data_IF_391544702189
#
_entry.id   IF_391544702189
#
_cell.length_a   1.000
_cell.length_b   1.000
_cell.length_c   1.000
_cell.angle_alpha   90.00
_cell.angle_beta   90.00
_cell.angle_gamma   90.00
#
_symmetry.space_group_name_H-M   'P 1'
#
loop_
_entity.id
_entity.type
_entity.pdbx_description
1 polymer ?
#
# COMPACT_ATOMS: atom_id res chain seq x y z
N UNK A 1 -7.56 -15.15 61.79
CA UNK A 1 -6.66 -15.82 60.98
C UNK A 1 -7.60 -15.73 59.85
N UNK A 2 -8.44 -14.30 59.08
CA UNK A 2 -9.08 -14.60 58.08
C UNK A 2 -8.15 -13.32 57.03
N UNK A 3 -7.20 -12.40 57.67
CA UNK A 3 -6.40 -11.10 56.89
C UNK A 3 -5.89 -11.91 56.10
N UNK A 4 -4.83 -13.10 56.27
CA UNK A 4 -3.36 -13.12 55.84
C UNK A 4 -3.77 -13.77 54.19
N UNK A 5 -5.28 -14.49 54.23
CA UNK A 5 -5.16 -15.19 52.93
C UNK A 5 -5.79 -14.16 51.97
N UNK A 6 -6.67 -13.33 51.83
CA UNK A 6 -7.12 -11.91 50.99
C UNK A 6 -6.14 -11.16 51.01
N UNK A 7 -4.93 -10.61 51.57
CA UNK A 7 -3.67 -10.32 51.39
C UNK A 7 -2.98 -11.03 50.31
N UNK A 8 -2.42 -12.76 50.59
CA UNK A 8 -1.83 -13.34 49.35
C UNK A 8 -2.83 -12.94 47.83
N UNK A 9 -4.04 -13.44 48.11
CA UNK A 9 -4.90 -13.65 46.76
C UNK A 9 -5.11 -11.94 45.57
N UNK A 10 -4.88 -10.84 46.77
CA UNK A 10 -4.93 -9.61 45.91
C UNK A 10 -3.20 -9.76 45.62
N UNK A 11 -1.87 -9.99 46.17
CA UNK A 11 -0.79 -9.95 46.01
C UNK A 11 -0.86 -10.96 44.30
N UNK A 12 -1.58 -12.08 44.51
CA UNK A 12 -1.17 -12.50 43.31
C UNK A 12 -2.47 -12.02 41.89
N UNK A 13 -3.03 -11.19 42.49
CA UNK A 13 -4.11 -10.26 41.11
C UNK A 13 -2.94 -9.43 40.72
N UNK A 14 -2.39 -8.58 41.88
CA UNK A 14 -1.59 -7.76 41.18
C UNK A 14 -0.54 -8.17 40.21
N UNK A 15 0.04 -9.51 40.61
CA UNK A 15 1.00 -9.90 39.59
C UNK A 15 0.60 -10.13 38.24
N UNK A 16 -0.84 -10.88 38.35
CA UNK A 16 -1.06 -11.79 37.04
C UNK A 16 -1.26 -10.10 36.43
N UNK A 17 -1.88 -9.12 36.88
CA UNK A 17 -2.50 -7.86 35.84
C UNK A 17 -1.25 -7.56 35.14
N UNK A 18 -0.05 -7.18 36.45
CA UNK A 18 1.46 -6.60 36.05
C UNK A 18 2.13 -7.79 34.65
N UNK A 19 1.93 -9.19 34.14
CA UNK A 19 2.46 -10.00 33.73
C UNK A 19 1.39 -10.17 32.40
N UNK A 20 -0.38 -9.65 32.80
CA UNK A 20 -0.57 -9.62 31.36
C UNK A 20 -0.58 -8.16 30.45
N UNK A 21 -0.47 -7.06 31.45
CA UNK A 21 -0.29 -5.82 30.61
C UNK A 21 1.02 -5.64 29.96
N UNK A 22 2.88 -5.98 30.97
CA UNK A 22 3.61 -6.38 30.10
C UNK A 22 3.55 -6.83 29.12
N UNK A 23 2.91 -8.31 28.91
CA UNK A 23 2.80 -8.76 27.57
C UNK A 23 2.00 -8.59 26.54
N UNK A 24 1.03 -7.81 27.01
CA UNK A 24 0.64 -6.89 25.97
C UNK A 24 1.07 -5.48 25.28
N UNK A 25 2.03 -5.07 26.48
CA UNK A 25 2.85 -4.08 26.00
C UNK A 25 4.00 -4.77 25.12
N UNK A 26 4.44 -5.78 25.01
CA UNK A 26 5.10 -6.37 24.66
C UNK A 26 4.63 -6.99 23.17
N UNK A 27 3.37 -7.49 23.56
CA UNK A 27 3.22 -7.58 22.08
C UNK A 27 2.71 -6.52 20.86
N UNK A 28 2.38 -5.34 21.65
CA UNK A 28 2.15 -4.04 20.84
C UNK A 28 3.43 -2.90 20.19
N UNK A 29 3.76 -3.48 21.29
CA UNK A 29 5.14 -2.68 21.04
C UNK A 29 6.52 -3.05 21.13
N UNK A 30 6.71 -4.48 22.39
CA UNK A 30 8.82 -4.87 22.13
C UNK A 30 8.97 -5.65 21.11
N UNK A 31 8.47 -6.67 20.07
CA UNK A 31 9.13 -7.59 19.57
C UNK A 31 8.97 -8.17 18.07
N UNK A 32 8.53 -7.16 17.47
CA UNK A 32 8.45 -6.88 15.88
C UNK A 32 8.25 -5.95 15.10
N UNK A 33 8.80 -5.10 15.75
CA UNK A 33 9.06 -3.49 14.65
C UNK A 33 10.46 -3.32 14.37
N UNK A 34 10.23 -3.86 13.25
CA UNK A 34 11.78 -4.27 12.22
C UNK A 34 11.65 -2.73 12.34
N UNK A 35 12.83 -2.09 12.49
CA UNK A 35 13.46 -0.85 11.95
C UNK A 35 13.10 -0.66 10.20
N UNK A 36 13.16 -0.83 9.76
CA UNK A 36 12.79 -0.76 8.57
C UNK A 36 11.26 -0.54 8.41
N UNK A 37 10.39 -1.01 9.24
CA UNK A 37 8.78 -0.44 9.34
C UNK A 37 8.62 0.92 9.84
N UNK A 38 10.01 1.39 10.42
CA UNK A 38 9.59 3.15 11.04
C UNK A 38 9.47 3.92 9.99
N UNK A 39 8.11 4.18 9.63
CA UNK A 39 7.58 5.19 8.79
C UNK A 39 7.54 5.43 7.37
N UNK A 40 6.95 4.81 6.42
CA UNK A 40 6.99 4.73 5.05
C UNK A 40 7.04 6.39 4.75
N UNK A 41 6.93 7.41 5.28
CA UNK A 41 7.48 8.49 5.17
C UNK A 41 7.67 8.97 3.25
N UNK A 42 6.87 8.58 2.09
CA UNK A 42 7.25 8.23 1.00
C UNK A 42 8.60 8.37 0.56
N UNK A 43 8.80 6.95 0.10
CA UNK A 43 10.16 6.87 -0.06
C UNK A 43 10.68 7.73 -1.59
N UNK A 44 11.62 8.34 -1.86
CA UNK A 44 11.72 8.80 -3.14
C UNK A 44 11.68 7.89 -3.68
N UNK A 45 11.09 8.12 -5.07
CA UNK A 45 10.71 7.59 -6.08
C UNK A 45 12.30 7.57 -6.92
N UNK A 46 12.59 5.93 -7.07
CA UNK A 46 13.85 6.25 -7.97
C UNK A 46 13.46 6.27 -9.91
N UNK A 47 14.69 7.05 -10.41
CA UNK A 47 14.63 7.02 -11.89
C UNK A 47 14.47 6.34 -12.33
N UNK A 48 14.07 6.36 -13.85
CA UNK A 48 13.26 4.93 -14.55
C UNK A 48 14.65 4.21 -14.89
N UNK A 49 15.40 4.74 -15.31
CA UNK A 49 16.76 4.15 -15.47
C UNK A 49 17.55 3.14 -14.42
N UNK A 50 17.60 3.76 -12.92
CA UNK A 50 17.75 3.64 -11.37
C UNK A 50 16.23 2.37 -11.51
N UNK A 51 15.26 1.98 -11.51
CA UNK A 51 14.32 1.04 -11.25
C UNK A 51 14.25 0.35 -12.54
N UNK A 52 14.92 0.03 -13.87
CA UNK A 52 14.90 -0.46 -14.40
C UNK A 52 16.17 -1.69 -14.27
N UNK A 53 17.01 -0.56 -13.86
CA UNK A 53 18.34 -1.55 -13.66
C UNK A 53 18.49 -2.54 -12.24
N UNK A 54 17.36 -1.87 -11.49
CA UNK A 54 17.12 -2.80 -10.39
C UNK A 54 16.67 -3.88 -10.26
N UNK A 55 15.19 -3.76 -11.59
CA UNK A 55 14.45 -5.12 -11.77
C UNK A 55 15.10 -6.01 -12.46
N UNK A 56 16.02 -6.17 -13.12
CA UNK A 56 17.17 -6.39 -13.87
C UNK A 56 18.30 -7.24 -13.38
N UNK A 57 18.84 -6.50 -12.53
CA UNK A 57 19.47 -7.06 -11.25
C UNK A 57 19.23 -8.10 -10.63
N UNK A 58 17.78 -7.87 -9.98
CA UNK A 58 16.89 -8.96 -9.13
C UNK A 58 16.15 -9.44 -9.72
N UNK A 59 16.31 -9.65 -11.11
CA UNK A 59 15.64 -10.94 -12.04
C UNK A 59 14.34 -10.74 -11.86
N UNK A 60 13.30 -9.55 -11.66
CA UNK A 60 12.27 -9.15 -10.82
C UNK A 60 11.29 -9.40 -11.89
N UNK A 61 11.55 -8.93 -13.11
CA UNK A 61 11.39 -9.41 -14.40
C UNK A 61 12.05 -9.53 -15.52
N UNK A 62 11.76 -10.15 -16.68
CA UNK A 62 12.79 -10.68 -17.76
C UNK A 62 12.90 -9.35 -18.84
N UNK A 63 11.23 -9.14 -19.05
CA UNK A 63 11.08 -7.77 -19.81
C UNK A 63 10.63 -6.32 -19.22
N UNK A 64 10.94 -4.94 -19.24
CA UNK A 64 10.22 -4.04 -18.93
C UNK A 64 9.75 -3.50 -19.89
N UNK A 65 8.55 -3.17 -20.20
CA UNK A 65 7.35 -2.85 -20.87
C UNK A 65 7.15 -1.09 -20.46
N UNK A 66 6.60 -0.92 -19.23
CA UNK A 66 6.25 0.46 -19.13
C UNK A 66 6.71 0.40 -17.79
N UNK A 67 6.99 1.76 -16.90
CA UNK A 67 7.53 2.73 -16.20
C UNK A 67 6.58 3.80 -15.62
N UNK A 68 6.04 3.84 -14.69
CA UNK A 68 5.23 5.00 -14.46
C UNK A 68 5.87 5.25 -12.54
N UNK A 69 5.46 6.70 -12.72
CA UNK A 69 5.66 7.27 -10.91
C UNK A 69 3.76 7.22 -10.61
N UNK A 70 3.78 6.26 -9.62
CA UNK A 70 2.12 6.65 -9.11
C UNK A 70 2.11 7.08 -7.65
N UNK A 71 0.98 7.91 -7.41
CA UNK A 71 0.75 8.86 -6.21
C UNK A 71 -0.88 8.27 -5.72
N UNK A 72 -1.08 6.63 -4.72
CA UNK A 72 -2.62 6.74 -4.56
C UNK A 72 -2.77 7.55 -2.93
N UNK A 73 -2.79 8.23 -3.13
CA UNK A 73 -2.98 9.35 -1.47
C UNK A 73 -2.46 8.84 -0.71
N UNK A 74 -1.23 7.80 -0.90
CA UNK A 74 0.04 7.46 0.34
C UNK A 74 1.03 7.51 0.31
N UNK A 75 2.20 6.56 0.07
CA UNK A 75 3.45 6.71 -0.47
C UNK A 75 3.20 6.58 -1.45
N UNK A 76 4.58 6.96 -2.43
CA UNK A 76 4.37 7.28 -3.80
C UNK A 76 5.73 6.02 -4.85
N UNK A 77 5.15 5.43 -5.22
CA UNK A 77 5.97 4.43 -5.57
C UNK A 77 6.53 4.40 -7.50
N UNK A 78 7.32 3.87 -7.71
CA UNK A 78 7.74 3.77 -9.07
C UNK A 78 7.18 2.38 -9.30
N UNK A 79 5.93 2.18 -9.99
CA UNK A 79 5.63 1.26 -11.28
C UNK A 79 5.81 0.50 -12.04
N UNK A 80 6.20 -0.97 -12.23
CA UNK A 80 6.89 -1.25 -13.49
C UNK A 80 6.09 -2.48 -13.98
N UNK A 81 5.79 -2.10 -15.40
CA UNK A 81 4.88 -3.31 -15.91
C UNK A 81 5.88 -3.92 -16.66
N UNK A 82 5.90 -5.39 -17.12
CA UNK A 82 6.25 -5.86 -17.61
C UNK A 82 6.15 -7.54 -17.82
N UNK A 83 6.82 -8.29 -18.25
CA UNK A 83 6.73 -10.04 -18.32
C UNK A 83 7.93 -10.77 -17.58
N UNK A 84 7.55 -11.61 -16.56
CA UNK A 84 8.27 -12.90 -15.54
C UNK A 84 9.19 -13.32 -16.96
N UNK A 85 9.94 -14.17 -16.08
CA UNK A 85 10.57 -15.48 -16.71
C UNK A 85 9.79 -16.99 -17.53
N UNK A 86 8.37 -16.51 -17.20
CA UNK A 86 7.58 -17.63 -17.83
C UNK A 86 6.72 -16.72 -19.06
N UNK A 87 6.71 -15.58 -19.25
CA UNK A 87 6.38 -14.92 -20.14
C UNK A 87 5.12 -14.06 -19.54
N UNK A 88 4.49 -14.22 -18.28
CA UNK A 88 3.36 -13.50 -17.46
C UNK A 88 3.54 -12.31 -17.25
N UNK A 89 2.26 -11.35 -17.52
CA UNK A 89 2.31 -10.10 -16.89
C UNK A 89 2.31 -9.59 -15.65
N UNK A 90 3.26 -8.92 -15.23
CA UNK A 90 3.48 -8.75 -13.78
C UNK A 90 3.97 -7.38 -13.76
N UNK A 91 3.58 -6.70 -12.61
CA UNK A 91 3.61 -5.63 -12.15
C UNK A 91 4.30 -5.11 -10.57
N UNK A 92 5.16 -4.71 -10.82
CA UNK A 92 6.50 -4.44 -9.47
C UNK A 92 6.16 -2.68 -9.05
N UNK A 93 6.35 -2.32 -7.65
CA UNK A 93 6.68 -1.46 -6.75
C UNK A 93 7.53 -1.23 -6.36
N UNK A 94 8.42 -0.07 -6.57
CA UNK A 94 9.72 -0.01 -5.79
C UNK A 94 9.22 1.51 -5.31
N UNK A 95 10.60 2.11 -4.24
CA UNK A 95 10.31 3.55 -3.63
C UNK A 95 12.09 2.97 -3.16
N UNK A 96 12.88 4.10 -2.86
CA UNK A 96 13.94 4.44 -2.13
C UNK A 96 14.76 5.09 -3.18
N UNK A 97 15.53 5.66 -2.49
CA UNK A 97 16.91 6.56 -2.91
C UNK A 97 18.09 5.32 -3.95
N UNK A 98 18.64 5.87 -4.69
CA UNK A 98 19.20 5.08 -5.64
C UNK A 98 20.66 4.26 -3.89
N UNK A 99 20.99 3.07 -4.75
CA UNK A 99 21.22 2.11 -3.54
C UNK A 99 20.43 1.58 -2.34
N UNK A 100 19.27 2.32 -1.76
CA UNK A 100 18.58 1.87 -0.91
C UNK A 100 17.22 1.41 -1.56
N UNK A 101 16.80 1.05 -2.71
CA UNK A 101 15.56 0.40 -3.50
C UNK A 101 15.28 -0.25 -2.94
N UNK A 102 14.20 -0.50 -2.39
CA UNK A 102 12.93 -1.66 -2.15
C UNK A 102 11.80 -1.67 -2.73
N UNK A 103 11.16 -3.49 -2.66
CA UNK A 103 10.37 -3.63 -3.53
C UNK A 103 9.08 -3.85 -2.26
N UNK A 104 8.59 -3.24 -2.79
CA UNK A 104 6.86 -2.98 -2.08
C UNK A 104 5.97 -4.13 -2.30
N UNK A 105 6.22 -4.44 -3.19
CA UNK A 105 5.00 -5.85 -3.71
C UNK A 105 5.15 -5.77 -5.08
N UNK A 106 5.04 -7.19 -5.55
CA UNK A 106 5.01 -7.60 -7.03
C UNK A 106 3.42 -8.65 -7.27
N UNK A 107 2.71 -8.81 -8.52
CA UNK A 107 1.89 -9.10 -8.91
C UNK A 107 1.53 -9.84 -10.38
N UNK A 108 1.45 -10.78 -10.63
CA UNK A 108 0.95 -11.22 -11.99
C UNK A 108 -0.97 -10.16 -12.35
N UNK A 109 -0.71 -10.11 -13.29
CA UNK A 109 -2.12 -9.04 -13.63
C UNK A 109 -2.99 -9.69 -14.04
N UNK A 110 -3.09 -11.22 -14.52
CA UNK A 110 -3.63 -12.48 -14.44
C UNK A 110 -4.45 -12.76 -13.06
N UNK A 111 -3.57 -12.50 -12.09
CA UNK A 111 -4.55 -12.61 -10.84
C UNK A 111 -5.74 -11.61 -9.93
N UNK A 112 -5.54 -10.89 -10.59
CA UNK A 112 -6.96 -9.84 -10.29
C UNK A 112 -7.74 -9.31 -11.17
N UNK A 113 -8.69 -8.77 -11.11
CA UNK A 113 -9.32 -8.25 -11.88
C UNK A 113 -9.33 -7.48 -13.31
N UNK A 114 -9.89 -8.10 -14.18
CA UNK A 114 -9.13 -6.94 -15.59
C UNK A 114 -9.46 -5.66 -15.43
N UNK A 115 -8.70 -4.68 -15.23
CA UNK A 115 -9.15 -3.21 -15.66
C UNK A 115 -10.89 -3.26 -16.28
N UNK A 116 -11.09 -3.41 -17.26
CA UNK A 116 -12.12 -3.99 -18.26
C UNK A 116 -13.67 -3.47 -16.98
N UNK A 117 -13.32 -4.88 -15.76
CA UNK A 117 -14.27 -4.75 -15.13
C UNK A 117 -14.35 -3.72 -13.82
N UNK A 118 -12.89 -3.51 -13.43
CA UNK A 118 -13.10 -2.18 -12.54
C UNK A 118 -14.01 -0.89 -13.80
N UNK A 119 -13.21 -0.70 -14.38
CA UNK A 119 -14.00 0.56 -15.30
C UNK A 119 -15.82 0.21 -15.50
N UNK A 120 -16.53 -1.09 -15.79
CA UNK A 120 -17.82 -1.42 -15.54
C UNK A 120 -17.99 -0.91 -14.17
N UNK A 121 -17.32 -1.35 -13.16
CA UNK A 121 -17.61 -0.89 -11.70
C UNK A 121 -18.15 0.94 -11.63
N UNK A 122 -16.69 1.51 -12.17
CA UNK A 122 -16.74 2.74 -12.24
C UNK A 122 -18.23 3.32 -12.80
N UNK A 123 -18.33 2.99 -13.78
CA UNK A 123 -19.33 3.27 -14.86
C UNK A 123 -20.73 3.60 -14.20
N UNK A 124 -21.02 2.25 -13.50
CA UNK A 124 -22.16 1.79 -12.38
C UNK A 124 -22.62 2.95 -11.86
N UNK A 125 -21.46 3.86 -11.23
CA UNK A 125 -21.49 4.38 -10.21
C UNK A 125 -21.54 6.00 -10.81
N UNK A 126 -21.81 5.92 -12.37
CA UNK A 126 -21.83 7.49 -12.85
C UNK A 126 -20.34 7.92 -13.51
N UNK A 127 -19.44 7.14 -13.10
CA UNK A 127 -17.89 7.66 -13.30
C UNK A 127 -17.52 6.90 -14.78
N UNK A 128 -17.41 7.38 -15.75
CA UNK A 128 -17.10 7.09 -17.09
C UNK A 128 -15.77 6.99 -17.14
N UNK A 129 -14.82 6.29 -18.03
CA UNK A 129 -13.37 6.77 -18.05
C UNK A 129 -12.61 7.89 -18.06
N UNK A 130 -13.34 8.17 -19.12
CA UNK A 130 -12.98 9.99 -19.70
C UNK A 130 -13.09 10.90 -18.37
N UNK A 131 -14.03 10.62 -17.34
CA UNK A 131 -13.97 11.60 -16.16
C UNK A 131 -12.73 10.91 -14.98
N UNK A 132 -11.72 9.95 -15.32
CA UNK A 132 -10.72 9.39 -14.44
C UNK A 132 -9.60 10.38 -14.72
N UNK A 133 -8.85 10.35 -13.81
CA UNK A 133 -7.34 11.62 -14.33
C UNK A 133 -6.83 9.95 -13.81
N UNK A 134 -6.50 9.18 -13.30
CA UNK A 134 -5.83 8.02 -12.69
C UNK A 134 -6.91 6.91 -12.71
N UNK A 135 -6.30 5.72 -13.58
CA UNK A 135 -6.58 4.13 -13.29
C UNK A 135 -5.27 3.54 -13.05
N UNK A 136 -4.98 2.42 -11.92
CA UNK A 136 -3.93 1.71 -11.56
C UNK A 136 -4.31 0.65 -10.79
N UNK A 137 -3.12 -0.33 -10.64
CA UNK A 137 -3.02 -0.67 -9.56
C UNK A 137 -1.80 -0.87 -8.54
N UNK A 138 -1.96 -0.75 -7.13
CA UNK A 138 -1.21 0.32 -6.52
C UNK A 138 -1.42 -1.10 -4.63
N UNK A 139 -0.25 -0.72 -4.03
CA UNK A 139 -0.12 -1.51 -2.71
C UNK A 139 -1.09 -0.12 -2.13
N UNK A 140 -1.93 -0.80 -1.00
CA UNK A 140 -2.65 -0.10 -0.44
C UNK A 140 -2.05 -0.24 1.24
N UNK A 141 -1.73 -1.63 1.33
CA UNK A 141 -1.09 -2.02 2.62
C UNK A 141 0.06 -2.48 2.23
N UNK A 142 0.82 -1.47 2.31
CA UNK A 142 2.55 -1.87 2.12
C UNK A 142 3.43 -2.67 3.04
N UNK A 143 2.77 -3.00 4.45
CA UNK A 143 2.99 -4.12 5.11
C UNK A 143 2.50 -5.49 4.90
N UNK A 144 1.43 -5.46 4.72
CA UNK A 144 0.66 -6.81 4.28
C UNK A 144 0.39 -7.34 3.03
N UNK A 145 1.10 -6.75 2.13
CA UNK A 145 1.01 -7.04 0.63
C UNK A 145 0.11 -6.83 -0.30
N UNK A 146 -1.26 -5.98 0.47
CA UNK A 146 -2.43 -5.96 -0.07
C UNK A 146 -2.08 -5.29 -0.98
N UNK A 147 -2.95 -5.56 -2.41
CA UNK A 147 -2.92 -4.58 -3.47
C UNK A 147 -4.48 -4.48 -3.74
N UNK A 148 -4.76 -3.46 -4.02
CA UNK A 148 -5.94 -2.55 -5.30
C UNK A 148 -5.84 -1.48 -6.08
N UNK A 149 -6.79 -1.65 -7.39
CA UNK A 149 -7.07 -0.88 -8.20
C UNK A 149 -7.39 0.36 -7.38
N UNK A 150 -6.33 1.61 -7.71
CA UNK A 150 -6.80 2.94 -7.35
C UNK A 150 -7.47 3.60 -8.78
N UNK A 151 -8.53 4.26 -8.22
CA UNK A 151 -9.15 5.41 -9.52
C UNK A 151 -9.08 6.27 -8.63
N UNK A 152 -9.31 7.67 -9.51
CA UNK A 152 -9.22 9.09 -9.07
C UNK A 152 -9.47 9.89 -10.18
N UNK A 153 -10.61 10.09 -10.11
CA UNK A 153 -11.76 11.36 -10.54
C UNK A 153 -11.19 12.64 -10.80
N UNK A 154 -11.46 13.15 -12.04
CA UNK A 154 -11.15 14.62 -12.74
C UNK A 154 -12.09 15.82 -11.79
N UNK A 155 -11.41 16.68 -11.39
CA UNK A 155 -11.71 17.64 -11.14
C UNK A 155 -12.82 17.64 -9.97
N UNK A 156 -13.25 16.33 -9.56
CA UNK A 156 -14.41 16.16 -8.52
C UNK A 156 -13.34 16.11 -6.85
N UNK A 157 -12.87 17.09 -6.29
CA UNK A 157 -11.77 17.80 -4.91
C UNK A 157 -11.19 16.04 -5.02
N UNK A 158 -10.57 15.27 -5.76
CA UNK A 158 -9.58 14.36 -5.66
C UNK A 158 -10.40 13.28 -5.19
N UNK A 159 -11.92 13.24 -5.78
CA UNK A 159 -12.44 11.77 -5.18
C UNK A 159 -11.78 10.67 -6.24
N UNK A 160 -11.30 9.85 -4.81
CA UNK A 160 -10.57 8.38 -4.93
C UNK A 160 -11.28 7.54 -4.35
N UNK A 161 -11.35 6.47 -5.44
CA UNK A 161 -12.09 5.00 -4.98
C UNK A 161 -10.86 4.04 -4.87
N UNK A 162 -11.19 2.89 -4.01
CA UNK A 162 -10.50 1.71 -3.77
C UNK A 162 -10.94 0.61 -4.16
N UNK A 163 -10.42 -0.53 -5.02
CA UNK A 163 -11.06 -1.74 -5.15
C UNK A 163 -10.34 -2.60 -4.95
N UNK A 164 -10.52 -3.41 -3.78
CA UNK A 164 -9.64 -4.90 -4.08
C UNK A 164 -9.22 -5.64 -5.37
N UNK A 165 -7.97 -5.72 -5.60
CA UNK A 165 -7.20 -6.33 -6.60
C UNK A 165 -8.36 -7.91 -7.02
N UNK A 166 -8.07 -8.63 -5.97
CA UNK A 166 -9.09 -10.14 -6.08
C UNK A 166 -10.14 -10.06 -6.71
N UNK A 167 -10.87 -9.19 -5.89
CA UNK A 167 -12.39 -9.25 -5.63
C UNK A 167 -13.38 -8.46 -6.38
N UNK A 168 -12.36 -7.33 -7.11
CA UNK A 168 -12.88 -5.95 -7.32
C UNK A 168 -14.29 -5.53 -6.64
N UNK A 169 -14.01 -5.69 -5.33
CA UNK A 169 -15.37 -4.80 -4.43
C UNK A 169 -14.47 -3.96 -3.81
N UNK A 170 -15.39 -2.76 -3.96
CA UNK A 170 -15.05 -1.29 -3.55
C UNK A 170 -14.93 -1.54 -1.87
N UNK A 171 -13.72 -1.23 -0.95
CA UNK A 171 -13.88 -1.33 0.21
C UNK A 171 -13.23 0.20 0.97
N UNK A 172 -13.02 1.12 -0.13
CA UNK A 172 -12.73 2.66 0.47
C UNK A 172 -13.02 3.36 -0.67
N UNK A 173 -13.20 5.15 -0.16
CA UNK A 173 -13.98 6.00 -0.93
C UNK A 173 -13.30 7.02 -0.16
N UNK A 174 -12.59 7.96 -0.45
CA UNK A 174 -12.08 9.03 0.04
C UNK A 174 -12.12 10.72 -1.19
N UNK A 175 -12.48 11.70 -0.50
CA UNK A 175 -12.18 12.93 -1.23
C UNK A 175 -11.16 13.68 -0.97
N UNK A 176 -10.23 14.28 -1.38
CA UNK A 176 -9.22 15.19 -0.75
C UNK A 176 -9.61 16.50 -0.35
N UNK A 177 -9.08 17.15 -0.34
CA UNK A 177 -9.14 18.87 0.35
C UNK A 177 -8.72 19.38 -1.38
N UNK A 178 -10.14 19.92 -1.22
CA UNK A 178 -10.05 21.01 -2.71
C UNK A 178 -8.80 22.49 -2.50
N UNK A 179 -8.43 22.28 -1.23
CA UNK A 179 -6.96 23.80 -0.95
C UNK A 179 -5.80 23.09 -1.20
N UNK A 180 -5.36 21.71 -1.46
CA UNK A 180 -3.89 21.66 -1.77
C UNK A 180 -3.63 21.72 -3.32
N UNK A 181 -5.01 21.95 -4.37
CA UNK A 181 -4.63 21.19 -5.91
C UNK A 181 -4.13 23.45 -6.01
N UNK A 182 -4.67 24.46 -5.59
CA UNK A 182 -4.35 25.79 -5.66
C UNK A 182 -3.09 25.63 -5.31
N UNK A 183 -2.22 25.13 -4.68
CA UNK A 183 -0.64 25.61 -4.15
C UNK A 183 0.04 24.82 -5.58
N UNK A 184 -0.03 23.70 -5.97
CA UNK A 184 0.58 23.29 -6.79
C UNK A 184 0.60 24.06 -8.37
N UNK A 185 -0.79 24.07 -8.47
CA UNK A 185 -0.96 25.02 -10.00
C UNK A 185 -0.46 26.49 -10.17
N UNK A 186 0.23 26.74 -8.87
CA UNK A 186 0.82 28.24 -8.44
C UNK A 186 2.19 28.46 -8.59
N UNK A 187 3.04 27.55 -8.92
CA UNK A 187 4.35 27.50 -8.94
C UNK A 187 4.88 27.01 -10.43
#
# INVERSE_FOLDING_TARGET
>A
MKASVTMKATLIMAILIVVVVGAVYLLVYGINRDPAQQQVSGGAIPSEETARAYVEDRKLLATVDKTQAIHPGGPSFMMITGKDASGQEKVVWLAGKPGEIKEYGSVLTKDGKPRDQILAELAKKGIPESELDFLYISPYDYTSGKIAWFAQEKGTRDHMLWYDFQTGEQFWEAYGNARAVEREKGK
#
